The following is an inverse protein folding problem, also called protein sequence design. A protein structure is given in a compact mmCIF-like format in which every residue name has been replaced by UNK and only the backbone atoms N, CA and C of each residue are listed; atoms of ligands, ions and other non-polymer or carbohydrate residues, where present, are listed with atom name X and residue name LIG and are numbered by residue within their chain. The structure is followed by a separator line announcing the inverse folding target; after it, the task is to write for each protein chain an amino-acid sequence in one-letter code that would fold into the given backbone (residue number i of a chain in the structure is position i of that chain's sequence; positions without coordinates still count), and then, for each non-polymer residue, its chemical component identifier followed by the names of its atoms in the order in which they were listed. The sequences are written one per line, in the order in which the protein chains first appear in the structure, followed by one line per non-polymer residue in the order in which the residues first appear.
data_IF_873130036190
#
_entry.id   IF_873130036190
#
_cell.length_a   1.000
_cell.length_b   1.000
_cell.length_c   1.000
_cell.angle_alpha   90.00
_cell.angle_beta   90.00
_cell.angle_gamma   90.00
#
_symmetry.space_group_name_H-M   'P 1'
#
loop_
_entity.id
_entity.type
_entity.pdbx_description
1 polymer ?
#
# COMPACT_ATOMS: atom_id res chain seq x y z
N UNK A 1 53.07 31.34 -36.81
CA UNK A 1 52.90 30.11 -36.09
C UNK A 1 53.35 29.29 -36.95
N UNK A 2 54.50 27.79 -36.65
CA UNK A 2 54.74 27.06 -37.06
C UNK A 2 54.40 25.88 -37.19
N UNK A 3 53.74 25.65 -38.64
CA UNK A 3 52.58 23.94 -38.87
C UNK A 3 53.13 22.85 -37.95
N UNK A 4 54.16 22.91 -37.19
CA UNK A 4 54.81 21.73 -36.02
C UNK A 4 53.76 22.16 -34.85
N UNK A 5 53.51 23.33 -34.60
CA UNK A 5 52.88 23.82 -32.90
C UNK A 5 51.23 22.90 -33.24
N UNK A 6 50.93 23.69 -34.34
CA UNK A 6 49.63 22.69 -35.01
C UNK A 6 49.09 21.02 -34.54
N UNK A 7 50.43 20.79 -35.25
CA UNK A 7 50.81 18.98 -35.29
C UNK A 7 50.40 18.69 -33.52
N UNK A 8 51.48 19.36 -33.04
CA UNK A 8 51.79 18.58 -31.90
C UNK A 8 50.42 19.16 -30.95
N UNK A 9 49.68 19.72 -30.92
CA UNK A 9 48.48 20.13 -30.33
C UNK A 9 46.91 19.04 -30.57
N UNK A 10 47.38 18.96 -31.82
CA UNK A 10 46.28 17.80 -32.44
C UNK A 10 46.83 16.10 -32.12
N UNK A 11 47.58 15.78 -31.95
CA UNK A 11 48.33 14.49 -31.27
C UNK A 11 47.60 14.39 -29.92
N UNK A 12 47.87 15.94 -29.13
CA UNK A 12 47.47 15.85 -27.65
C UNK A 12 45.70 15.64 -27.30
N UNK A 13 45.19 15.99 -28.42
CA UNK A 13 44.05 15.88 -27.78
C UNK A 13 43.40 14.81 -28.40
N UNK A 14 43.77 13.93 -29.66
CA UNK A 14 43.30 13.14 -29.86
C UNK A 14 43.59 11.98 -28.94
N UNK A 15 45.06 12.23 -27.73
CA UNK A 15 44.89 11.36 -26.76
C UNK A 15 44.31 11.47 -25.61
N UNK A 16 44.11 12.63 -25.30
CA UNK A 16 43.03 12.92 -24.58
C UNK A 16 42.14 12.22 -24.21
N UNK A 17 41.45 12.67 -25.62
CA UNK A 17 39.94 11.61 -25.90
C UNK A 17 40.03 10.42 -26.05
N UNK A 18 41.17 9.42 -26.33
CA UNK A 18 41.21 7.84 -26.33
C UNK A 18 41.22 7.63 -24.61
N UNK A 19 41.97 8.65 -24.18
CA UNK A 19 42.03 7.93 -22.48
C UNK A 19 40.87 8.35 -22.29
N UNK A 20 40.07 9.55 -22.24
CA UNK A 20 38.48 9.18 -21.59
C UNK A 20 37.43 8.77 -22.42
N UNK A 21 37.19 8.13 -23.48
CA UNK A 21 37.09 7.07 -24.08
C UNK A 21 37.17 5.70 -23.24
N UNK A 22 38.39 5.17 -23.14
CA UNK A 22 38.54 4.22 -22.26
C UNK A 22 38.40 4.04 -21.09
N UNK A 23 38.07 5.52 -20.14
CA UNK A 23 37.80 5.56 -18.85
C UNK A 23 36.04 4.99 -19.14
N UNK A 24 35.36 5.76 -19.99
CA UNK A 24 33.92 5.42 -20.17
C UNK A 24 33.69 4.10 -20.21
N UNK A 25 34.42 3.21 -21.17
CA UNK A 25 34.21 1.70 -21.11
C UNK A 25 35.12 0.87 -19.94
N UNK A 26 35.72 1.26 -19.54
CA UNK A 26 36.23 1.18 -18.09
C UNK A 26 35.67 0.92 -16.54
N UNK A 27 34.56 2.26 -16.62
CA UNK A 27 33.80 2.25 -15.49
C UNK A 27 33.08 1.66 -14.98
N UNK A 28 33.28 0.28 -14.24
CA UNK A 28 32.38 -0.29 -13.49
C UNK A 28 31.62 0.78 -12.71
N UNK A 29 30.31 0.67 -12.36
CA UNK A 29 29.53 1.09 -11.16
C UNK A 29 29.71 0.91 -10.22
N UNK A 30 30.29 1.23 -8.88
CA UNK A 30 30.31 0.79 -7.11
C UNK A 30 29.32 -0.23 -7.07
N UNK A 31 29.65 -1.62 -6.77
CA UNK A 31 28.56 -2.36 -6.24
C UNK A 31 27.66 -2.18 -5.07
N UNK A 32 26.31 -1.82 -5.20
CA UNK A 32 25.28 -1.79 -4.31
C UNK A 32 25.55 -1.80 -2.97
N UNK A 33 25.80 -1.12 -2.40
CA UNK A 33 25.73 -2.12 -0.84
C UNK A 33 24.88 -2.74 -0.39
N UNK A 34 25.50 -3.75 0.52
CA UNK A 34 25.06 -5.33 0.73
C UNK A 34 23.64 -5.18 1.67
N UNK A 35 22.29 -5.15 1.30
CA UNK A 35 21.19 -4.79 2.04
C UNK A 35 21.92 -6.42 3.01
N UNK A 36 21.98 -6.21 4.05
CA UNK A 36 21.81 -6.64 5.53
C UNK A 36 20.41 -7.98 5.22
N UNK A 37 20.99 -9.21 5.05
CA UNK A 37 20.33 -9.93 4.83
C UNK A 37 19.04 -10.12 5.99
N UNK A 38 17.78 -9.59 6.30
CA UNK A 38 16.66 -9.58 7.39
C UNK A 38 16.76 -11.44 7.63
N UNK A 39 17.59 -11.57 8.79
CA UNK A 39 17.56 -12.86 9.35
C UNK A 39 16.08 -13.30 9.60
N UNK A 40 15.35 -13.99 8.75
CA UNK A 40 14.06 -14.98 8.92
C UNK A 40 13.86 -15.02 10.64
N UNK A 41 12.95 -14.68 11.30
CA UNK A 41 12.34 -15.16 12.73
C UNK A 41 12.25 -16.31 12.25
N UNK A 42 12.65 -17.20 13.46
CA UNK A 42 12.29 -18.79 13.58
C UNK A 42 10.87 -18.73 13.72
N UNK A 43 10.18 -20.27 12.97
CA UNK A 43 8.90 -20.66 12.35
C UNK A 43 8.13 -20.82 13.45
N UNK A 44 7.04 -19.91 13.48
CA UNK A 44 6.25 -19.64 14.73
C UNK A 44 6.19 -18.14 15.14
N UNK A 45 7.51 -17.73 15.75
CA UNK A 45 7.75 -16.20 16.61
C UNK A 45 7.17 -15.08 15.95
N UNK A 46 7.52 -15.14 13.57
CA UNK A 46 6.66 -14.27 12.94
C UNK A 46 5.80 -13.77 13.06
N UNK A 47 4.47 -14.83 13.43
CA UNK A 47 3.13 -15.42 13.17
C UNK A 47 2.63 -14.59 14.75
N UNK A 48 3.23 -14.48 16.16
CA UNK A 48 3.08 -14.22 16.99
C UNK A 48 3.42 -12.53 17.39
N UNK A 49 3.80 -12.10 16.46
CA UNK A 49 4.23 -10.90 16.54
C UNK A 49 3.43 -9.65 15.33
N UNK A 50 2.79 -10.52 14.64
CA UNK A 50 1.96 -9.62 13.73
C UNK A 50 0.91 -9.09 14.17
N UNK A 51 0.35 -7.75 13.60
CA UNK A 51 -0.74 -6.87 13.98
C UNK A 51 -2.24 -8.05 13.88
N UNK A 52 -3.14 -8.07 14.68
CA UNK A 52 -4.21 -8.39 14.44
C UNK A 52 -5.18 -7.93 13.72
N UNK A 53 -6.12 -7.66 12.92
CA UNK A 53 -7.05 -6.57 11.95
C UNK A 53 -8.60 -7.63 11.81
N UNK A 54 -9.55 -6.78 13.30
CA UNK A 54 -10.87 -7.66 12.68
C UNK A 54 -11.58 -6.48 12.29
N UNK A 55 -12.41 -7.27 11.10
CA UNK A 55 -13.14 -5.84 10.48
C UNK A 55 -14.35 -6.63 9.97
N UNK A 56 -15.67 -5.96 10.09
CA UNK A 56 -17.01 -6.83 10.01
C UNK A 56 -17.00 -6.84 7.99
N UNK A 57 -17.62 -8.45 8.04
CA UNK A 57 -17.43 -8.94 7.05
C UNK A 57 -19.17 -8.63 6.25
N UNK A 58 -20.03 -8.49 6.81
CA UNK A 58 -21.35 -8.10 6.83
C UNK A 58 -22.01 -6.92 7.24
N UNK A 59 -23.08 -5.95 6.63
CA UNK A 59 -23.69 -5.04 7.12
C UNK A 59 -25.11 -4.99 6.69
N UNK A 60 -26.36 -5.12 7.37
CA UNK A 60 -27.29 -5.19 6.86
C UNK A 60 -28.16 -3.71 7.36
N UNK A 61 -28.79 -3.03 6.43
CA UNK A 61 -29.68 -1.84 6.55
C UNK A 61 -30.55 -1.66 5.90
N UNK A 62 -31.49 -0.79 5.62
CA UNK A 62 -32.69 -0.14 4.57
C UNK A 62 -32.53 1.38 3.75
N UNK A 63 -32.81 0.99 2.53
CA UNK A 63 -32.54 2.30 1.98
C UNK A 63 -32.90 3.76 2.57
N UNK A 64 -31.57 4.39 2.72
CA UNK A 64 -31.98 5.86 3.73
C UNK A 64 -31.62 5.55 4.98
N UNK A 65 -30.97 4.15 5.17
CA UNK A 65 -30.48 4.30 6.92
C UNK A 65 -29.20 4.57 6.64
N UNK A 66 -28.59 4.81 7.99
CA UNK A 66 -26.82 4.80 8.08
C UNK A 66 -26.68 3.64 8.80
N UNK A 67 -25.60 2.68 9.06
CA UNK A 67 -24.90 1.78 10.01
C UNK A 67 -23.46 1.87 10.06
N UNK A 68 -23.58 1.87 11.33
CA UNK A 68 -21.74 2.02 11.68
C UNK A 68 -21.54 0.54 12.33
N UNK A 69 -20.15 0.01 12.33
CA UNK A 69 -19.46 -0.91 12.92
C UNK A 69 -17.70 -0.57 13.17
N UNK A 70 -17.44 -1.63 14.05
CA UNK A 70 -16.47 -1.28 14.30
C UNK A 70 -15.03 -2.16 13.62
N UNK A 71 -13.99 -1.27 13.06
CA UNK A 71 -12.65 -2.03 13.24
C UNK A 71 -12.03 -2.10 14.17
N UNK A 72 -11.68 -3.19 14.47
CA UNK A 72 -10.06 -3.17 15.62
C UNK A 72 -8.77 -3.61 15.37
N UNK A 73 -7.91 -3.06 15.22
CA UNK A 73 -6.37 -3.20 15.36
C UNK A 73 -5.71 -3.48 16.57
N UNK A 74 -5.72 -4.96 16.94
CA UNK A 74 -4.57 -5.08 17.84
C UNK A 74 -2.88 -5.02 17.31
N UNK A 75 -2.48 -3.95 17.67
CA UNK A 75 -0.69 -4.08 18.02
C UNK A 75 -0.03 -5.08 18.66
N UNK A 76 0.91 -5.94 17.56
CA UNK A 76 1.51 -6.43 18.92
C UNK A 76 3.20 -6.21 18.64
N UNK A 77 4.20 -6.73 19.25
CA UNK A 77 5.57 -6.58 19.04
C UNK A 77 5.57 -5.91 17.92
N UNK A 78 5.36 -6.39 16.68
CA UNK A 78 5.36 -5.73 15.38
C UNK A 78 3.82 -5.07 14.94
N UNK A 79 4.51 -4.37 13.86
CA UNK A 79 3.56 -3.68 13.76
C UNK A 79 2.85 -2.09 13.99
N UNK A 80 3.77 -1.45 14.96
CA UNK A 80 3.85 0.06 15.01
C UNK A 80 4.33 0.96 13.53
N UNK A 81 3.63 2.57 13.51
CA UNK A 81 3.43 3.19 12.57
C UNK A 81 2.43 3.71 12.22
N UNK A 82 2.42 4.39 10.76
CA UNK A 82 1.34 4.47 10.28
C UNK A 82 0.38 3.30 10.06
N UNK A 83 -0.81 3.82 9.81
CA UNK A 83 -1.91 2.65 9.23
C UNK A 83 -2.77 4.02 8.22
N UNK A 84 -3.48 3.48 7.31
CA UNK A 84 -4.07 3.80 5.78
C UNK A 84 -5.35 3.06 5.98
N UNK A 85 -6.41 3.74 6.10
CA UNK A 85 -7.56 1.93 5.74
C UNK A 85 -8.06 3.10 4.29
N UNK A 86 -8.71 2.02 3.49
CA UNK A 86 -8.93 2.66 2.29
C UNK A 86 -10.30 1.67 1.34
N UNK A 87 -11.51 1.91 1.23
CA UNK A 87 -12.39 1.22 0.24
C UNK A 87 -12.18 1.41 -1.19
N UNK A 88 -11.19 0.68 -1.99
CA UNK A 88 -10.86 1.30 -3.08
C UNK A 88 -11.96 0.85 -4.36
N UNK A 89 -12.87 -0.13 -4.22
CA UNK A 89 -13.56 -0.81 -4.96
C UNK A 89 -14.44 -1.06 -4.70
N UNK A 90 -15.82 -1.26 -5.39
CA UNK A 90 -17.02 -2.43 -5.45
C UNK A 90 -16.25 -3.35 -6.20
N UNK A 91 -16.41 -4.50 -6.16
CA UNK A 91 -16.52 -5.98 -6.56
C UNK A 91 -17.76 -6.70 -7.00
N UNK A 92 -17.55 -7.58 -7.76
CA UNK A 92 -19.44 -8.40 -8.36
C UNK A 92 -19.27 -9.52 -6.77
N UNK A 93 -18.35 -9.99 -6.21
CA UNK A 93 -18.59 -10.96 -5.37
C UNK A 93 -16.71 -11.02 -4.61
N UNK A 94 -17.16 -11.78 -2.99
CA UNK A 94 -16.08 -12.22 -1.82
C UNK A 94 -15.12 -12.77 -3.07
N UNK A 95 -13.68 -12.30 -3.21
CA UNK A 95 -12.72 -12.75 -4.03
C UNK A 95 -12.32 -12.47 -6.00
N UNK A 96 -13.45 -11.64 -6.04
CA UNK A 96 -13.66 -11.08 -7.16
C UNK A 96 -12.73 -10.41 -7.67
N UNK A 97 -12.20 -10.01 -9.08
CA UNK A 97 -11.17 -9.35 -9.04
C UNK A 97 -11.84 -8.37 -10.38
N UNK A 98 -13.37 -8.77 -10.54
CA UNK A 98 -13.90 -7.92 -11.54
C UNK A 98 -14.54 -6.35 -10.71
N UNK A 99 -14.09 -4.97 -11.01
CA UNK A 99 -15.00 -4.57 -10.44
C UNK A 99 -15.93 -3.88 -11.24
N UNK A 100 -16.90 -3.29 -10.07
CA UNK A 100 -18.11 -2.76 -10.62
C UNK A 100 -18.48 -1.49 -10.28
N UNK A 101 -18.69 -0.60 -11.05
CA UNK A 101 -19.06 0.74 -10.70
C UNK A 101 -19.88 1.13 -9.12
N UNK A 102 -19.32 1.92 -8.73
CA UNK A 102 -20.02 2.57 -7.46
C UNK A 102 -21.01 2.64 -7.25
N UNK A 103 -22.22 2.18 -6.88
CA UNK A 103 -23.41 2.41 -6.77
C UNK A 103 -23.93 4.02 -6.18
N UNK A 104 -24.65 4.86 -6.88
CA UNK A 104 -25.41 5.97 -6.34
C UNK A 104 -25.58 5.89 -4.97
N UNK A 105 -26.04 6.80 -4.25
CA UNK A 105 -26.79 6.73 -2.89
C UNK A 105 -26.08 5.70 -1.93
N UNK A 106 -24.88 5.21 -1.99
CA UNK A 106 -24.37 4.37 -1.25
C UNK A 106 -22.94 5.16 -1.02
N UNK A 107 -22.32 5.41 0.13
CA UNK A 107 -21.26 5.94 0.81
C UNK A 107 -21.01 5.05 2.16
N UNK A 108 -19.23 5.06 2.14
CA UNK A 108 -18.29 3.62 2.91
C UNK A 108 -17.83 4.86 3.43
N UNK A 109 -17.52 5.27 4.89
CA UNK A 109 -16.07 5.76 5.40
C UNK A 109 -15.73 4.87 6.34
N UNK A 110 -14.43 5.14 6.86
CA UNK A 110 -13.98 4.74 8.22
C UNK A 110 -12.96 6.10 9.30
N UNK A 111 -13.57 6.07 10.06
CA UNK A 111 -13.04 7.06 10.56
C UNK A 111 -12.16 6.67 12.22
N UNK A 112 -10.63 6.70 12.76
CA UNK A 112 -9.68 7.70 12.02
C UNK A 112 -9.44 6.40 10.72
N UNK A 113 -9.28 6.92 9.47
CA UNK A 113 -8.63 6.51 8.32
C UNK A 113 -7.29 6.27 8.46
N UNK A 114 -6.67 7.01 9.10
CA UNK A 114 -5.51 7.61 9.16
C UNK A 114 -4.60 8.27 10.49
N UNK A 115 -3.80 6.87 11.19
CA UNK A 115 -3.40 7.63 12.48
C UNK A 115 -2.27 6.19 13.10
N UNK A 116 -1.43 7.31 13.75
CA UNK A 116 -0.30 6.45 14.41
C UNK A 116 -0.65 5.20 15.64
N UNK A 117 -0.06 4.24 15.22
CA UNK A 117 -0.13 3.28 16.16
C UNK A 117 1.14 2.60 16.80
N UNK A 118 0.64 2.09 17.90
CA UNK A 118 2.19 2.14 19.28
C UNK A 118 2.11 0.42 19.62
N UNK A 119 2.97 0.10 19.87
CA UNK A 119 2.79 -1.82 20.16
C UNK A 119 2.45 -2.07 21.02
N UNK A 120 1.13 -3.10 20.98
CA UNK A 120 0.82 -3.73 21.96
C UNK A 120 -0.29 -2.93 22.64
N UNK A 121 -1.53 -2.06 21.53
CA UNK A 121 -1.86 -1.42 22.23
C UNK A 121 -3.46 -1.87 21.51
N UNK A 122 -4.56 -0.87 21.35
CA UNK A 122 -5.85 -1.51 20.68
C UNK A 122 -6.39 -0.43 20.05
N UNK A 123 -6.31 -0.51 18.77
CA UNK A 123 -7.19 0.86 18.48
C UNK A 123 -8.41 0.43 17.58
N UNK A 124 -9.37 1.24 17.20
CA UNK A 124 -10.44 1.26 16.99
C UNK A 124 -11.25 2.11 16.35
N UNK A 125 -11.52 2.25 14.80
CA UNK A 125 -12.32 2.82 13.92
C UNK A 125 -13.36 2.49 13.68
N UNK A 126 -13.88 3.56 13.22
CA UNK A 126 -15.64 3.25 13.16
C UNK A 126 -15.85 3.29 11.56
N UNK A 127 -16.19 2.15 10.72
CA UNK A 127 -16.70 1.91 9.51
C UNK A 127 -17.96 2.38 9.34
N UNK A 128 -18.03 3.38 8.48
CA UNK A 128 -20.12 3.93 8.57
C UNK A 128 -20.50 3.41 7.16
N UNK A 129 -21.78 2.98 6.96
CA UNK A 129 -22.12 2.77 5.81
C UNK A 129 -23.79 3.73 5.60
N UNK A 130 -23.40 4.40 4.61
CA UNK A 130 -24.63 5.34 4.45
C UNK A 130 -25.47 4.86 3.57
N UNK A 131 -26.92 5.14 3.06
CA UNK A 131 -27.62 4.96 2.36
C UNK A 131 -28.69 5.99 1.87
N UNK A 132 -29.14 6.13 0.76
CA UNK A 132 -29.82 7.05 0.30
C UNK A 132 -31.12 6.46 -0.11
N UNK A 133 -32.30 6.69 0.07
CA UNK A 133 -33.54 5.97 0.36
C UNK A 133 -34.09 5.57 -1.12
N UNK A 134 -33.61 6.05 -2.28
CA UNK A 134 -33.32 5.55 -3.67
C UNK A 134 -32.99 4.37 -3.99
N UNK A 135 -31.41 4.20 -3.20
CA UNK A 135 -30.70 2.49 -3.36
C UNK A 135 -31.72 1.74 -3.50
N UNK A 136 -31.09 1.15 -4.51
CA UNK A 136 -31.46 -0.03 -5.23
C UNK A 136 -31.49 -1.09 -4.32
N UNK A 137 -32.38 -2.03 -3.26
CA UNK A 137 -32.60 -3.53 -2.66
C UNK A 137 -31.05 -4.17 -3.49
N UNK A 138 -30.46 -4.95 -2.43
CA UNK A 138 -29.78 -5.91 -3.20
C UNK A 138 -28.60 -6.26 -2.39
N UNK A 139 -26.92 -6.94 -3.19
CA UNK A 139 -25.80 -7.02 -1.81
C UNK A 139 -24.77 -6.25 -2.83
N UNK A 140 -24.52 -5.59 -2.02
CA UNK A 140 -23.09 -4.72 -2.52
C UNK A 140 -21.69 -5.14 -2.02
N UNK A 141 -20.37 -5.61 -2.55
CA UNK A 141 -19.53 -5.75 -1.67
C UNK A 141 -18.67 -5.07 -2.40
N UNK A 142 -17.51 -4.47 -1.40
CA UNK A 142 -16.53 -3.92 -1.36
C UNK A 142 -15.18 -4.44 -1.28
N UNK A 143 -14.29 -4.17 -1.56
CA UNK A 143 -12.49 -4.19 -1.08
C UNK A 143 -12.37 -3.39 -0.07
N UNK A 144 -11.72 -3.67 1.10
CA UNK A 144 -11.33 -3.15 1.68
C UNK A 144 -9.71 -3.54 2.22
N UNK A 145 -9.26 -2.43 2.12
CA UNK A 145 -7.49 -2.29 1.74
C UNK A 145 -7.47 -1.48 3.30
N UNK A 146 -5.78 -2.59 3.88
CA UNK A 146 -5.24 -2.23 5.23
C UNK A 146 -3.66 -2.15 5.11
N UNK A 147 -3.51 -0.74 5.09
CA UNK A 147 -2.03 -0.36 4.62
C UNK A 147 -1.20 -0.31 6.06
N UNK A 148 0.42 -0.60 6.63
CA UNK A 148 0.27 -0.81 7.68
C UNK A 148 1.84 -0.14 7.27
N UNK A 149 2.36 0.38 7.76
CA UNK A 149 4.47 1.29 7.52
C UNK A 149 5.06 -0.18 8.07
N UNK A 150 5.97 -0.57 6.94
CA UNK A 150 6.86 -1.67 7.45
C UNK A 150 6.44 -2.77 7.51
N UNK A 151 4.79 -3.56 7.18
CA UNK A 151 4.36 -4.49 7.36
C UNK A 151 3.64 -4.80 5.68
N UNK A 152 3.42 -6.12 5.30
CA UNK A 152 2.44 -6.06 4.13
C UNK A 152 1.32 -6.01 4.39
N UNK A 153 0.99 -5.39 3.12
CA UNK A 153 -0.75 -4.56 2.96
C UNK A 153 -1.35 -5.95 3.33
N UNK A 154 -2.38 -5.65 4.50
CA UNK A 154 -3.97 -6.31 4.31
C UNK A 154 -4.92 -6.17 3.94
N UNK A 155 -6.16 -6.69 3.84
CA UNK A 155 -7.47 -6.31 3.84
C UNK A 155 -8.46 -7.38 3.65
N UNK A 156 -9.77 -7.23 2.76
CA UNK A 156 -10.48 -8.26 2.92
C UNK A 156 -11.78 -7.51 1.94
N UNK A 157 -12.87 -8.36 2.70
CA UNK A 157 -14.15 -7.87 2.00
C UNK A 157 -15.51 -7.61 2.57
N UNK A 158 -16.17 -6.45 2.33
CA UNK A 158 -17.89 -5.83 3.26
C UNK A 158 -18.42 -6.28 2.39
N UNK A 159 -19.47 -7.25 2.78
CA UNK A 159 -20.91 -7.46 1.80
C UNK A 159 -22.06 -6.20 2.33
N UNK A 160 -22.62 -5.30 2.13
CA UNK A 160 -23.74 -4.45 2.05
C UNK A 160 -24.79 -5.30 1.36
N UNK A 161 -25.33 -5.86 2.70
CA UNK A 161 -27.02 -5.74 2.18
C UNK A 161 -27.97 -4.61 2.61
N UNK A 162 -28.69 -4.46 1.60
CA UNK A 162 -29.60 -3.00 1.31
C UNK A 162 -31.35 -4.17 1.45
N UNK A 163 -31.90 -3.61 2.70
CA UNK A 163 -33.06 -4.87 2.39
C UNK A 163 -34.07 -3.59 2.17
#
# INVERSE_FOLDING_TARGET
MKKNHLICILIGLTVIILIAVAALWFYEPAPAPDNPKKDSPPPGVAIMNIPYLFQPSKVELKAGETAEENITLETRKNGPGLVHYTVPSRVKDVYSTEELPWPDGLNISIEPSDFMVYPNETYTSTLTVTTTPDLLQGEYVFRLGSHFEGVETGGGWLTVVVN
#
